data_IF_760734005835
#
_entry.id   IF_760734005835
#
_cell.length_a   1.000
_cell.length_b   1.000
_cell.length_c   1.000
_cell.angle_alpha   90.00
_cell.angle_beta   90.00
_cell.angle_gamma   90.00
#
_symmetry.space_group_name_H-M   'P 1'
#
loop_
_entity.id
_entity.type
_entity.pdbx_description
1 polymer ?
#
# COMPACT_ATOMS: atom_id res chain seq x y z
N UNK A 1 24.46 21.59 0.80
CA UNK A 1 24.61 20.52 0.30
C UNK A 1 25.60 21.12 -1.43
N UNK A 2 24.26 21.13 -2.61
CA UNK A 2 23.90 21.24 -3.58
C UNK A 2 25.22 22.22 -4.06
N UNK A 3 25.29 23.41 -3.37
CA UNK A 3 26.58 24.60 -3.37
C UNK A 3 27.92 24.02 -2.88
N UNK A 4 27.64 23.48 -1.99
CA UNK A 4 29.76 22.79 -1.62
C UNK A 4 30.10 21.66 -1.87
N UNK A 5 28.92 20.29 -3.01
CA UNK A 5 28.98 19.23 -3.44
C UNK A 5 29.75 19.80 -5.51
N UNK A 6 28.74 21.18 -5.58
CA UNK A 6 28.37 21.40 -7.00
C UNK A 6 27.60 20.50 -7.93
N UNK A 7 26.66 20.07 -7.27
CA UNK A 7 25.86 19.08 -7.72
C UNK A 7 24.24 20.10 -7.94
N UNK A 8 23.73 19.73 -9.03
CA UNK A 8 22.13 20.88 -8.81
C UNK A 8 21.39 19.75 -8.05
N UNK A 9 20.57 20.75 -7.11
CA UNK A 9 19.42 20.22 -6.15
C UNK A 9 18.42 19.71 -7.50
N UNK A 10 17.96 18.43 -7.14
CA UNK A 10 16.65 18.16 -7.90
C UNK A 10 15.35 18.09 -7.49
N UNK A 11 14.30 17.89 -7.87
CA UNK A 11 13.11 17.32 -7.32
C UNK A 11 13.29 16.41 -5.55
N UNK A 12 12.62 16.88 -4.32
CA UNK A 12 12.84 16.48 -2.84
C UNK A 12 11.11 15.57 -3.08
N UNK A 13 11.48 14.13 -2.74
CA UNK A 13 10.12 13.33 -2.56
C UNK A 13 10.17 13.16 -0.90
N UNK A 14 8.88 13.95 -0.83
CA UNK A 14 8.23 13.80 0.86
C UNK A 14 7.28 13.07 1.31
N UNK A 15 7.64 11.62 0.75
CA UNK A 15 7.26 10.44 1.51
C UNK A 15 7.35 10.13 2.52
N UNK A 16 5.84 9.27 3.49
CA UNK A 16 6.54 8.53 4.74
C UNK A 16 6.35 7.18 4.05
N UNK A 17 7.83 6.80 4.22
CA UNK A 17 8.47 5.53 3.83
C UNK A 17 8.54 4.93 5.37
N UNK A 18 7.76 4.12 5.86
CA UNK A 18 8.56 3.63 7.00
C UNK A 18 9.74 2.49 7.10
N UNK A 19 10.15 1.82 8.00
CA UNK A 19 10.85 0.67 8.15
C UNK A 19 10.62 0.23 9.22
N UNK A 20 10.76 -1.53 9.48
CA UNK A 20 10.47 -2.66 10.57
C UNK A 20 10.71 -2.18 11.75
N UNK A 21 11.52 -0.79 11.73
CA UNK A 21 11.78 -0.43 13.62
C UNK A 21 11.19 0.04 13.97
N UNK A 22 10.60 -0.46 15.24
CA UNK A 22 9.71 0.19 16.43
C UNK A 22 9.89 1.87 16.44
N UNK A 23 8.58 2.41 16.23
CA UNK A 23 8.55 4.04 16.01
C UNK A 23 8.72 4.30 14.47
N UNK A 24 8.79 3.70 13.72
CA UNK A 24 8.79 3.95 11.86
C UNK A 24 7.76 3.66 11.16
N UNK A 25 6.87 3.96 11.69
CA UNK A 25 5.07 3.36 10.98
C UNK A 25 4.43 4.06 10.74
N UNK A 26 4.03 3.98 9.62
CA UNK A 26 2.60 5.20 8.88
C UNK A 26 1.58 4.75 9.58
N UNK A 27 1.34 3.25 9.97
CA UNK A 27 0.13 2.24 10.77
C UNK A 27 0.47 3.24 11.97
N UNK A 28 1.20 3.51 12.80
CA UNK A 28 1.15 4.21 14.14
C UNK A 28 1.25 5.73 14.35
N UNK A 29 1.37 6.43 12.93
CA UNK A 29 1.05 7.73 12.54
C UNK A 29 -0.91 7.77 12.39
N UNK A 30 -1.57 6.97 11.90
CA UNK A 30 -2.43 6.71 11.59
C UNK A 30 -3.33 6.17 13.20
N UNK A 31 -2.49 5.32 14.06
CA UNK A 31 -3.51 5.28 15.35
C UNK A 31 -3.48 7.02 16.28
N UNK A 32 -1.80 7.49 16.15
CA UNK A 32 -2.12 8.49 16.59
C UNK A 32 -2.82 9.81 16.44
N UNK A 33 -3.38 9.76 15.25
CA UNK A 33 -4.75 10.08 14.52
C UNK A 33 -6.33 10.14 14.89
N UNK A 34 -6.20 9.12 16.20
CA UNK A 34 -7.37 8.33 16.60
C UNK A 34 -7.42 7.31 16.22
N UNK A 35 -7.07 6.21 15.40
CA UNK A 35 -7.64 5.09 15.15
C UNK A 35 -7.26 4.08 16.35
N UNK A 36 -8.15 3.13 17.05
CA UNK A 36 -7.23 2.34 17.77
C UNK A 36 -6.88 1.37 17.37
N UNK A 37 -6.77 0.98 16.14
CA UNK A 37 -5.19 0.05 15.29
C UNK A 37 -5.83 0.52 13.54
N UNK A 38 -4.49 0.29 12.90
CA UNK A 38 -4.81 0.73 11.63
C UNK A 38 -5.32 -0.75 10.86
N UNK A 39 -6.47 -0.53 10.06
CA UNK A 39 -7.72 -1.44 9.57
C UNK A 39 -8.96 -0.82 10.01
N UNK A 40 -9.18 -0.83 11.07
CA UNK A 40 -10.53 -0.26 11.67
C UNK A 40 -11.51 0.02 10.84
N UNK A 41 -12.43 0.62 10.95
CA UNK A 41 -13.08 0.82 10.23
C UNK A 41 -12.87 3.03 10.29
N UNK A 42 -12.66 3.87 9.55
CA UNK A 42 -12.11 5.03 9.18
C UNK A 42 -10.68 4.98 8.78
N UNK A 43 -9.58 3.84 9.05
CA UNK A 43 -8.33 3.92 8.49
C UNK A 43 -8.48 4.67 6.84
N UNK A 44 -9.08 4.10 5.74
CA UNK A 44 -8.86 5.11 4.65
C UNK A 44 -9.07 6.56 4.43
N UNK A 45 -10.01 6.87 5.44
CA UNK A 45 -10.57 8.31 5.61
C UNK A 45 -9.20 9.10 6.58
N UNK A 46 -8.61 8.43 7.26
CA UNK A 46 -7.61 8.71 8.51
C UNK A 46 -6.21 8.72 7.09
N UNK A 47 -5.67 8.16 6.31
CA UNK A 47 -5.14 7.80 5.62
C UNK A 47 -5.32 8.93 4.31
N UNK A 48 -6.32 8.89 3.75
CA UNK A 48 -6.80 10.45 3.08
C UNK A 48 -6.16 11.95 3.31
N UNK A 49 -6.47 12.03 4.60
CA UNK A 49 -6.29 13.09 5.14
C UNK A 49 -4.56 13.16 5.96
N UNK A 50 -4.06 12.08 5.94
CA UNK A 50 -2.39 12.14 6.29
C UNK A 50 -1.99 12.62 4.47
N UNK A 51 -2.68 11.58 3.59
CA UNK A 51 -1.43 11.78 2.56
C UNK A 51 -2.15 13.35 1.53
N UNK A 52 -2.93 13.81 2.17
CA UNK A 52 -3.29 15.26 1.54
C UNK A 52 -2.83 15.94 2.28
N UNK A 53 -2.42 15.88 3.93
CA UNK A 53 -1.16 16.69 4.75
C UNK A 53 -0.04 17.10 3.84
N UNK A 54 0.68 15.68 3.81
CA UNK A 54 1.92 15.80 3.52
C UNK A 54 2.17 16.25 1.74
N UNK A 55 1.28 15.91 0.89
CA UNK A 55 1.08 16.71 -0.09
C UNK A 55 1.22 18.15 -0.14
N UNK A 56 0.38 19.05 0.24
CA UNK A 56 -0.24 20.37 0.91
C UNK A 56 1.24 20.78 1.74
N UNK A 57 1.53 20.28 2.43
CA UNK A 57 2.78 20.66 3.20
C UNK A 57 3.64 20.80 2.14
N UNK A 58 3.99 19.94 1.83
CA UNK A 58 5.24 19.37 0.86
C UNK A 58 5.51 20.70 -0.22
N UNK A 59 4.21 20.95 -1.03
CA UNK A 59 3.96 22.00 -2.19
C UNK A 59 4.45 23.38 -1.32
N UNK A 60 3.93 23.54 0.10
CA UNK A 60 4.35 24.97 0.50
C UNK A 60 5.20 24.74 0.96
N UNK A 61 6.47 24.19 1.87
CA UNK A 61 7.55 23.79 2.17
C UNK A 61 8.82 23.99 1.07
N UNK A 62 8.17 23.76 -0.58
CA UNK A 62 9.57 23.68 -1.62
C UNK A 62 8.80 23.52 -2.48
N UNK A 63 9.23 24.50 -3.63
CA UNK A 63 9.35 24.69 -5.41
C UNK A 63 9.75 23.20 -5.85
N UNK A 64 10.30 22.79 -5.57
CA UNK A 64 10.38 21.59 -6.02
C UNK A 64 10.40 19.86 -5.62
N UNK A 65 9.12 20.02 -4.85
CA UNK A 65 8.53 18.65 -4.55
C UNK A 65 8.04 18.02 -5.49
N UNK A 66 8.28 16.73 -5.74
CA UNK A 66 7.68 15.65 -6.73
C UNK A 66 8.07 14.31 -5.93
N UNK A 67 7.68 13.40 -7.19
CA UNK A 67 7.96 12.23 -6.80
C UNK A 67 6.57 11.56 -6.34
N UNK A 68 6.54 10.23 -5.23
CA UNK A 68 5.61 9.83 -4.87
C UNK A 68 5.27 10.62 -3.73
N UNK A 69 5.39 11.19 -3.33
CA UNK A 69 5.03 12.55 -1.61
C UNK A 69 4.21 12.35 -1.23
N UNK A 70 3.78 10.77 -0.62
CA UNK A 70 2.79 10.49 0.05
C UNK A 70 2.91 9.57 1.15
N UNK A 71 2.09 9.16 1.66
CA UNK A 71 2.15 7.72 2.75
C UNK A 71 2.10 6.73 1.89
N UNK A 72 3.04 5.66 2.07
CA UNK A 72 3.30 4.39 1.84
C UNK A 72 2.90 3.29 2.86
N UNK A 73 2.25 1.99 2.28
CA UNK A 73 2.14 1.15 3.05
C UNK A 73 2.08 -0.13 2.83
N UNK A 74 3.51 -0.39 3.45
CA UNK A 74 4.15 -1.74 2.91
C UNK A 74 3.75 -2.75 4.29
N UNK A 75 3.49 -4.29 4.14
CA UNK A 75 2.78 -4.56 5.33
C UNK A 75 3.91 -5.12 6.34
N UNK A 76 5.52 -5.83 5.23
CA UNK A 76 6.22 -6.48 6.29
C UNK A 76 7.25 -5.14 6.50
N UNK A 77 7.37 -4.22 6.00
CA UNK A 77 8.08 -2.72 6.59
C UNK A 77 7.66 -2.42 7.40
N UNK A 78 6.58 -2.00 7.99
CA UNK A 78 5.47 -1.02 9.03
C UNK A 78 5.13 -2.31 9.82
N UNK A 79 6.04 -1.71 11.30
CA UNK A 79 5.84 -2.09 12.56
C UNK A 79 4.25 -2.07 12.87
N UNK A 80 3.67 -1.72 12.87
CA UNK A 80 2.05 -1.14 13.13
C UNK A 80 1.38 -1.62 12.14
N UNK A 81 1.62 -2.00 10.76
CA UNK A 81 1.06 -2.65 9.41
C UNK A 81 1.06 -3.93 10.31
N UNK A 82 2.20 -4.97 10.14
CA UNK A 82 2.65 -5.76 10.73
C UNK A 82 1.43 -6.57 12.20
N UNK A 83 1.30 -5.60 12.88
CA UNK A 83 0.50 -5.65 14.09
C UNK A 83 -0.61 -5.75 13.80
N UNK A 84 -1.41 -4.98 12.84
CA UNK A 84 -2.31 -4.44 12.41
C UNK A 84 -2.83 -6.21 11.59
N UNK A 85 -2.09 -6.71 11.05
CA UNK A 85 -2.06 -7.63 9.90
C UNK A 85 -1.80 -8.95 10.58
N UNK A 86 -1.43 -9.02 11.99
CA UNK A 86 -1.23 -10.36 12.91
C UNK A 86 -2.52 -10.58 14.06
N UNK A 87 -3.36 -9.16 14.56
CA UNK A 87 -4.59 -9.37 15.03
C UNK A 87 -5.62 -9.19 14.17
N UNK A 88 -5.82 -9.58 12.55
CA UNK A 88 -6.58 -9.50 11.51
C UNK A 88 -7.58 -8.55 11.32
N UNK A 89 -6.90 -7.03 11.85
CA UNK A 89 -7.68 -5.89 11.88
C UNK A 89 -7.27 -5.45 10.63
N UNK A 90 -6.49 -5.74 9.47
CA UNK A 90 -5.66 -5.30 8.31
C UNK A 90 -5.78 -6.15 7.43
N UNK A 91 -7.10 -6.81 6.50
CA UNK A 91 -7.23 -7.39 5.76
C UNK A 91 -6.29 -7.06 4.57
N UNK A 92 -6.90 -7.83 3.10
CA UNK A 92 -6.19 -7.91 1.59
C UNK A 92 -7.58 -6.68 1.35
N UNK A 93 -8.63 -6.63 0.97
CA UNK A 93 -9.41 -5.49 1.08
C UNK A 93 -10.01 -4.54 1.48
N UNK A 94 -8.89 -4.69 2.76
CA UNK A 94 -8.82 -3.08 3.77
C UNK A 94 -7.33 -2.36 2.87
N UNK A 95 -6.47 -3.49 2.51
CA UNK A 95 -5.56 -2.50 1.88
C UNK A 95 -5.57 -1.85 0.78
N UNK A 96 -6.72 -2.68 -0.37
CA UNK A 96 -7.14 -2.12 -1.27
C UNK A 96 -8.14 -1.07 -1.44
N UNK A 97 -8.97 -0.84 -0.49
CA UNK A 97 -9.52 0.65 -0.32
C UNK A 97 -8.81 1.59 0.15
N UNK A 98 -7.50 0.93 1.19
CA UNK A 98 -6.52 2.15 1.56
C UNK A 98 -5.80 2.27 0.19
N UNK A 99 -5.37 1.74 -0.71
CA UNK A 99 -4.42 1.83 -1.89
C UNK A 99 -5.39 3.16 -2.66
N UNK A 100 -6.79 2.99 -2.74
CA UNK A 100 -7.30 4.24 -3.32
C UNK A 100 -6.99 5.42 -3.21
N UNK A 101 -6.39 5.55 -2.03
CA UNK A 101 -5.69 7.11 -1.24
C UNK A 101 -4.33 6.75 -0.51
N UNK A 102 -3.59 6.32 -1.04
CA UNK A 102 -2.22 6.14 -0.28
C UNK A 102 -1.26 6.03 -1.50
N UNK A 103 -0.14 6.52 -1.96
CA UNK A 103 0.88 6.61 -2.90
C UNK A 103 1.23 5.70 -3.50
N UNK A 104 1.52 4.40 -3.44
CA UNK A 104 2.00 3.17 -4.32
C UNK A 104 0.46 2.50 -4.33
N UNK A 105 0.36 1.88 -3.61
CA UNK A 105 -0.93 0.17 -3.76
C UNK A 105 -0.57 -0.62 -2.87
N UNK A 106 -0.42 -2.34 -2.87
CA UNK A 106 -0.54 -3.42 -2.40
C UNK A 106 1.16 -3.42 -2.23
N UNK A 107 1.44 -3.49 -1.03
CA UNK A 107 3.36 -3.29 -1.09
C UNK A 107 3.41 -4.49 -0.05
N UNK A 108 4.48 -5.09 0.05
CA UNK A 108 5.24 -6.02 0.57
C UNK A 108 4.01 -6.81 1.84
N UNK A 109 3.07 -7.68 0.89
CA UNK A 109 2.00 -8.19 1.50
C UNK A 109 2.71 -9.57 0.86
N UNK A 110 2.70 -11.09 1.94
CA UNK A 110 2.89 -12.42 2.21
C UNK A 110 1.71 -12.84 2.18
N UNK A 111 1.54 -13.71 1.39
CA UNK A 111 0.27 -14.44 0.69
C UNK A 111 0.70 -16.16 1.18
N UNK A 112 -0.12 -16.73 1.09
CA UNK A 112 0.07 -18.27 1.10
C UNK A 112 0.80 -18.44 -0.47
N UNK A 113 1.53 -19.81 -0.21
CA UNK A 113 2.45 -19.69 -0.95
C UNK A 113 1.72 -20.55 -2.27
N UNK A 114 0.18 -21.02 -2.05
CA UNK A 114 -0.62 -21.91 -2.93
C UNK A 114 -1.47 -21.17 -3.50
N UNK A 115 -1.37 -20.01 -3.07
CA UNK A 115 -2.27 -18.68 -4.18
C UNK A 115 -2.11 -19.45 -5.45
N UNK A 116 -3.08 -19.23 -6.48
CA UNK A 116 -3.51 -19.26 -8.04
C UNK A 116 -2.81 -18.39 -8.94
N UNK A 117 -2.30 -18.42 -9.59
CA UNK A 117 -1.96 -17.15 -10.64
C UNK A 117 -3.04 -16.46 -10.70
N UNK A 118 -4.32 -17.21 -11.31
CA UNK A 118 -5.92 -16.21 -11.04
C UNK A 118 -5.88 -15.28 -10.25
N UNK A 119 -5.65 -15.87 -8.88
CA UNK A 119 -5.83 -15.31 -8.12
C UNK A 119 -4.88 -13.84 -7.84
N UNK A 120 -4.18 -14.23 -7.93
CA UNK A 120 -2.98 -13.24 -8.00
C UNK A 120 -3.26 -12.18 -9.09
N UNK A 121 -3.92 -12.56 -10.32
CA UNK A 121 -4.05 -11.69 -11.63
C UNK A 121 -5.33 -11.20 -11.05
N UNK A 122 -6.19 -11.29 -10.40
CA UNK A 122 -7.18 -10.48 -9.98
C UNK A 122 -6.44 -9.13 -9.30
N UNK A 123 -6.36 -9.86 -7.96
CA UNK A 123 -5.89 -8.73 -7.29
C UNK A 123 -4.75 -7.61 -7.29
N UNK A 124 -4.09 -7.86 -8.81
CA UNK A 124 -3.53 -7.10 -10.20
C UNK A 124 -4.59 -6.40 -10.98
N UNK A 125 -5.95 -7.14 -11.11
CA UNK A 125 -6.71 -6.34 -12.06
C UNK A 125 -7.27 -5.06 -11.35
N UNK A 126 -7.88 -5.43 -9.89
CA UNK A 126 -8.54 -4.59 -9.07
C UNK A 126 -7.49 -3.39 -8.38
N UNK A 127 -6.56 -3.60 -8.55
CA UNK A 127 -5.37 -2.16 -8.08
C UNK A 127 -5.39 -1.78 -9.40
N UNK A 128 -4.94 -2.21 -10.73
CA UNK A 128 -5.32 -1.29 -11.66
C UNK A 128 -6.54 -0.57 -12.10
N UNK A 129 -7.65 -1.13 -11.86
CA UNK A 129 -9.02 -0.48 -11.66
C UNK A 129 -9.27 0.46 -10.63
N UNK A 130 -8.16 0.44 -9.72
CA UNK A 130 -8.46 1.48 -8.27
C UNK A 130 -7.80 2.67 -9.08
N UNK A 131 -6.36 2.15 -9.32
CA UNK A 131 -5.55 3.46 -10.51
C UNK A 131 -6.24 4.50 -11.09
N UNK A 132 -7.06 3.31 -11.92
CA UNK A 132 -7.72 4.23 -13.17
C UNK A 132 -8.96 5.00 -13.01
N UNK A 133 -9.66 4.45 -12.01
CA UNK A 133 -10.59 5.18 -11.22
C UNK A 133 -10.13 6.21 -10.61
N UNK A 134 -8.98 6.32 -9.94
CA UNK A 134 -8.98 7.63 -8.97
C UNK A 134 -7.74 8.42 -9.72
N UNK A 135 -6.98 8.05 -10.74
CA UNK A 135 -6.13 8.82 -11.83
C UNK A 135 -4.88 8.40 -11.27
N UNK A 136 -4.57 7.66 -10.34
CA UNK A 136 -3.17 7.77 -9.82
C UNK A 136 -2.54 6.57 -10.24
N UNK A 137 -0.92 6.37 -9.93
CA UNK A 137 -0.11 4.86 -10.13
C UNK A 137 -0.96 4.21 -8.65
N UNK A 138 -0.81 2.62 -8.96
CA UNK A 138 -1.01 1.66 -8.15
C UNK A 138 0.07 0.78 -8.69
N UNK A 139 0.57 0.08 -7.57
CA UNK A 139 1.44 -0.94 -7.51
C UNK A 139 1.15 -2.40 -7.06
N UNK A 140 1.37 -3.40 -7.63
CA UNK A 140 1.19 -4.72 -6.22
C UNK A 140 2.52 -5.55 -6.50
N UNK A 141 3.06 -5.34 -5.03
CA UNK A 141 3.86 -6.87 -5.01
C UNK A 141 3.54 -7.45 -3.13
N UNK A 142 3.22 -8.55 -4.13
CA UNK A 142 2.64 -9.73 -3.28
C UNK A 142 4.06 -10.69 -3.43
N UNK A 143 4.16 -11.46 -1.69
CA UNK A 143 5.20 -12.25 -1.47
C UNK A 143 4.44 -13.88 -1.74
N UNK A 144 4.41 -14.62 -2.57
CA UNK A 144 3.83 -16.29 -2.44
C UNK A 144 4.74 -17.06 -1.47
N UNK A 145 4.61 -16.97 0.01
CA UNK A 145 5.08 -18.18 0.76
C UNK A 145 5.17 -19.61 0.38
N UNK A 146 5.62 -20.15 -0.67
CA UNK A 146 5.93 -21.55 -1.40
C UNK A 146 5.75 -22.41 0.07
N UNK A 147 5.25 -23.69 0.61
CA UNK A 147 5.27 -24.39 1.19
C UNK A 147 4.91 -23.58 2.90
N UNK A 148 4.07 -22.79 2.73
CA UNK A 148 3.41 -22.02 3.87
C UNK A 148 1.91 -21.54 4.11
N UNK A 149 1.45 -21.10 4.56
CA UNK A 149 -0.24 -21.02 4.77
C UNK A 149 0.00 -19.91 5.72
N UNK A 150 -1.54 -19.48 5.69
CA UNK A 150 -2.08 -18.01 6.35
C UNK A 150 -1.76 -18.21 7.49
N UNK A 151 -1.67 -17.38 8.29
CA UNK A 151 -1.32 -17.17 9.57
C UNK A 151 0.08 -17.44 10.73
N UNK A 152 1.10 -17.93 9.45
CA UNK A 152 2.65 -18.31 9.71
C UNK A 152 3.13 -16.44 9.46
N UNK A 153 4.33 -16.75 10.09
CA UNK A 153 5.07 -15.85 9.95
C UNK A 153 6.46 -15.70 8.88
N UNK A 154 6.49 -14.98 7.97
CA UNK A 154 8.13 -15.03 7.52
C UNK A 154 8.32 -14.08 7.91
N UNK A 155 10.00 -13.96 7.84
CA UNK A 155 10.94 -13.47 8.20
C UNK A 155 12.37 -13.33 7.25
N UNK A 156 12.34 -11.80 6.42
CA UNK A 156 13.29 -11.31 5.39
C UNK A 156 14.25 -11.12 6.00
N UNK A 157 14.66 -10.43 6.86
CA UNK A 157 15.58 -9.58 7.95
C UNK A 157 15.44 -8.33 7.48
N UNK A 158 16.48 -7.46 7.96
CA UNK A 158 17.10 -6.34 7.44
C UNK A 158 15.51 -5.20 6.86
N UNK A 159 16.03 -4.41 6.37
CA UNK A 159 14.76 -3.53 5.54
C UNK A 159 13.54 -4.18 5.14
N UNK A 160 13.36 -5.30 4.71
CA UNK A 160 12.41 -5.84 4.21
C UNK A 160 11.40 -6.63 5.35
N UNK A 161 12.04 -6.30 6.30
CA UNK A 161 11.13 -6.91 7.89
C UNK A 161 10.96 -8.21 7.93
N UNK A 162 9.86 -8.67 8.63
CA UNK A 162 8.67 -9.65 8.82
C UNK A 162 7.22 -9.36 8.47
N UNK A 163 6.42 -10.92 8.62
CA UNK A 163 5.06 -10.60 8.64
C UNK A 163 4.51 -11.82 8.61
N UNK A 164 2.76 -11.84 8.88
CA UNK A 164 2.26 -12.86 8.91
C UNK A 164 1.70 -13.16 7.42
N UNK A 165 1.72 -14.09 7.12
CA UNK A 165 1.23 -14.61 5.53
C UNK A 165 -0.43 -14.13 5.78
N UNK A 166 -0.81 -13.28 5.38
CA UNK A 166 -2.56 -12.76 5.28
C UNK A 166 -3.12 -13.58 4.95
N UNK A 167 -4.21 -14.38 5.18
CA UNK A 167 -5.21 -14.63 3.80
C UNK A 167 -5.93 -14.28 2.73
N UNK A 168 -5.66 -14.82 1.82
CA UNK A 168 -6.48 -14.81 0.56
C UNK A 168 -7.41 -15.13 -0.04
N UNK A 169 -9.08 -14.78 -0.04
CA UNK A 169 -9.88 -15.28 -0.87
C UNK A 169 -9.70 -16.46 -1.60
N UNK A 170 -9.48 -17.86 -1.44
CA UNK A 170 -9.38 -18.36 -2.51
C UNK A 170 -10.44 -19.14 -3.71
N UNK A 171 -11.40 -18.24 -4.08
CA UNK A 171 -12.57 -18.65 -4.55
C UNK A 171 -11.79 -18.35 -6.18
N UNK A 172 -12.09 -19.24 -7.09
CA UNK A 172 -11.30 -19.04 -8.06
C UNK A 172 -12.30 -17.89 -9.36
N UNK A 173 -11.32 -16.90 -9.68
CA UNK A 173 -11.47 -15.68 -10.64
C UNK A 173 -11.01 -16.42 -12.24
N UNK A 174 -10.67 -17.57 -12.30
CA UNK A 174 -9.89 -17.66 -13.82
C UNK A 174 -11.23 -17.43 -14.66
N UNK A 175 -12.16 -17.82 -15.11
CA UNK A 175 -13.55 -17.18 -15.80
C UNK A 175 -13.16 -15.68 -16.27
N UNK A 176 -13.50 -15.18 -15.35
CA UNK A 176 -12.86 -13.29 -15.56
C UNK A 176 -11.71 -13.26 -15.62
N UNK A 177 -10.47 -13.60 -15.45
CA UNK A 177 -9.00 -12.89 -16.17
C UNK A 177 -8.91 -13.66 -17.46
N UNK A 178 -9.51 -15.02 -17.32
CA UNK A 178 -8.89 -15.78 -18.95
C UNK A 178 -9.65 -14.83 -20.06
N UNK A 179 -11.03 -14.48 -20.09
CA UNK A 179 -11.72 -13.25 -20.77
C UNK A 179 -10.90 -12.10 -21.53
N UNK A 180 -9.66 -11.50 -20.31
CA UNK A 180 -8.90 -10.69 -20.87
C UNK A 180 -9.55 -9.32 -21.29
N UNK A 181 -9.22 -8.20 -21.99
CA UNK A 181 -9.46 -7.32 -22.14
C UNK A 181 -8.89 -5.66 -21.43
N UNK A 182 -9.60 -4.83 -21.42
CA UNK A 182 -8.78 -3.70 -21.23
C UNK A 182 -9.90 -3.15 -19.81
N UNK A 183 -8.68 -1.94 -18.64
CA UNK A 183 -9.11 -1.81 -17.74
C UNK A 183 -9.76 -0.41 -18.18
N UNK A 184 -11.24 0.27 -18.60
CA UNK A 184 -11.66 1.66 -19.08
C UNK A 184 -11.34 2.53 -18.58
N UNK A 185 -10.23 3.59 -19.22
CA UNK A 185 -10.67 5.19 -17.92
C UNK A 185 -11.92 5.41 -17.60
N UNK A 186 -12.92 5.85 -16.63
CA UNK A 186 -13.90 6.58 -16.01
C UNK A 186 -14.26 7.35 -16.78
N UNK A 187 -15.32 7.39 -17.02
CA UNK A 187 -16.26 8.95 -17.93
C UNK A 187 -16.72 9.38 -16.91
N UNK A 188 -16.28 10.67 -16.53
CA UNK A 188 -16.11 11.80 -15.76
C UNK A 188 -17.53 11.89 -15.29
N UNK A 189 -18.61 12.35 -16.32
CA UNK A 189 -19.86 12.78 -16.19
C UNK A 189 -20.81 11.73 -16.01
N UNK A 190 -20.51 9.72 -15.81
CA UNK A 190 -20.89 9.45 -14.64
C UNK A 190 -20.25 9.00 -13.90
N UNK A 191 -19.50 9.88 -12.82
CA UNK A 191 -19.15 9.63 -11.55
C UNK A 191 -20.37 9.94 -10.55
N UNK A 192 -20.47 9.18 -9.76
CA UNK A 192 -21.76 8.99 -8.49
C UNK A 192 -21.44 10.22 -7.74
#
# INVERSE_FOLDING_TARGET
ASKELGVPAGIIDLSLAPTPAVGDSVANILEEMGLETCGCCGTTACLALLNDAVKKGGVMASNHVGGLSGAFIPVSEDDGMIHAAECGCLTIEKLEAMTAVCSVGIDMVIIPGDTTPAVISALIADEAAIGMVNSKTTAVRVIPAIGRKAGEVLDFGGLLGYGPIMPVNQRDPSVFINRGGRLPAPMQSLKN
#
